data_IF_042809631060
#
_entry.id   IF_042809631060
#
_cell.length_a   1.000
_cell.length_b   1.000
_cell.length_c   1.000
_cell.angle_alpha   90.00
_cell.angle_beta   90.00
_cell.angle_gamma   90.00
#
_symmetry.space_group_name_H-M   'P 1'
#
loop_
_entity.id
_entity.type
_entity.pdbx_description
1 polymer ?
#
# COMPACT_ATOMS: atom_id res chain seq x y z
N UNK A 1 28.04 23.07 15.49
CA UNK A 1 26.77 23.61 15.23
C UNK A 1 27.11 23.81 13.37
N UNK A 2 27.53 22.97 12.32
CA UNK A 2 28.33 23.23 11.36
C UNK A 2 27.86 21.97 10.43
N UNK A 3 26.61 21.57 9.35
CA UNK A 3 26.85 20.81 8.65
C UNK A 3 25.43 20.91 7.48
N UNK A 4 25.09 22.44 7.86
CA UNK A 4 23.90 22.82 6.63
C UNK A 4 25.03 23.40 5.35
N UNK A 5 24.95 22.17 4.28
CA UNK A 5 25.90 22.17 3.48
C UNK A 5 25.93 21.28 2.86
N UNK A 6 25.37 20.37 2.11
CA UNK A 6 25.23 19.53 1.19
C UNK A 6 24.18 18.76 0.33
N UNK A 7 23.10 19.60 -0.31
CA UNK A 7 22.37 19.20 -1.01
C UNK A 7 22.88 18.45 -2.34
N UNK A 8 23.39 17.06 -1.53
CA UNK A 8 24.17 16.22 -2.67
C UNK A 8 23.50 15.69 -3.73
N UNK A 9 24.06 15.88 -4.73
CA UNK A 9 23.21 15.17 -5.94
C UNK A 9 22.95 13.80 -5.60
N UNK A 10 21.99 12.89 -5.84
CA UNK A 10 21.52 11.86 -5.76
C UNK A 10 22.13 11.18 -7.29
N UNK A 11 22.92 10.22 -6.65
CA UNK A 11 23.74 9.32 -7.42
C UNK A 11 22.90 8.60 -8.77
N UNK A 12 23.56 8.25 -10.10
CA UNK A 12 22.83 7.10 -10.71
C UNK A 12 22.07 6.03 -10.22
N UNK A 13 22.93 5.52 -9.21
CA UNK A 13 22.30 4.18 -8.17
C UNK A 13 21.27 4.64 -7.14
N UNK A 14 21.10 6.25 -6.69
CA UNK A 14 20.30 5.84 -5.51
C UNK A 14 18.55 6.51 -6.37
N UNK A 15 19.06 7.16 -7.63
CA UNK A 15 18.15 7.52 -8.64
C UNK A 15 17.54 6.13 -9.15
N UNK A 16 18.07 5.35 -9.69
CA UNK A 16 17.76 3.86 -10.09
C UNK A 16 17.08 2.84 -9.37
N UNK A 17 18.02 2.98 -8.22
CA UNK A 17 16.70 2.51 -6.92
C UNK A 17 15.42 2.81 -6.51
N UNK A 18 15.83 4.19 -6.42
CA UNK A 18 14.18 4.90 -6.25
C UNK A 18 13.27 4.62 -7.27
N UNK A 19 13.58 4.32 -8.77
CA UNK A 19 12.46 4.49 -9.59
C UNK A 19 12.19 2.90 -9.32
N UNK A 20 13.39 2.06 -9.10
CA UNK A 20 12.78 0.88 -9.11
C UNK A 20 11.85 0.42 -7.91
N UNK A 21 12.28 0.99 -6.28
CA UNK A 21 10.94 1.04 -5.08
C UNK A 21 9.96 1.18 -6.04
N UNK A 22 9.59 2.49 -6.42
CA UNK A 22 8.30 2.99 -6.67
C UNK A 22 8.05 2.77 -7.61
N UNK A 23 7.94 1.28 -8.89
CA UNK A 23 7.41 0.87 -10.07
C UNK A 23 7.50 -0.58 -9.37
N UNK A 24 8.15 -1.23 -8.77
CA UNK A 24 7.78 -2.87 -7.83
C UNK A 24 7.01 -2.63 -6.71
N UNK A 25 7.31 -1.45 -5.73
CA UNK A 25 6.07 -1.33 -4.88
C UNK A 25 4.73 -1.18 -5.38
N UNK A 26 4.54 -0.11 -6.44
CA UNK A 26 3.42 0.47 -7.00
C UNK A 26 2.46 -1.01 -7.70
N UNK A 27 3.18 -2.16 -8.60
CA UNK A 27 2.62 -2.61 -9.19
C UNK A 27 2.66 -4.09 -8.17
N UNK A 28 3.21 -4.06 -7.47
CA UNK A 28 3.22 -5.58 -6.73
C UNK A 28 2.16 -5.41 -5.58
N UNK A 29 1.56 -4.52 -5.26
CA UNK A 29 0.64 -3.84 -4.20
C UNK A 29 -0.30 -3.48 -5.28
N UNK A 30 -0.67 -2.75 -6.22
CA UNK A 30 -2.19 -2.37 -7.27
C UNK A 30 -2.71 -3.58 -7.76
N UNK A 31 -1.80 -4.12 -8.34
CA UNK A 31 -2.27 -5.64 -9.14
C UNK A 31 -3.25 -6.46 -8.35
N UNK A 32 -2.92 -7.47 -7.11
CA UNK A 32 -3.20 -7.78 -7.08
C UNK A 32 -4.94 -7.08 -6.13
N UNK A 33 -4.55 -6.01 -5.81
CA UNK A 33 -5.61 -5.20 -5.25
C UNK A 33 -7.06 -5.08 -6.69
N UNK A 34 -6.75 -4.65 -7.58
CA UNK A 34 -7.50 -4.52 -8.94
C UNK A 34 -8.15 -5.77 -9.01
N UNK A 35 -7.17 -6.88 -9.17
CA UNK A 35 -7.67 -8.37 -9.13
C UNK A 35 -8.85 -8.68 -8.92
N UNK A 36 -8.94 -8.53 -7.01
CA UNK A 36 -9.88 -8.49 -6.22
C UNK A 36 -11.13 -8.16 -6.90
N UNK A 37 -11.12 -6.29 -7.06
CA UNK A 37 -11.62 -5.40 -6.73
C UNK A 37 -12.98 -6.28 -8.23
N UNK A 38 -11.81 -6.44 -9.28
CA UNK A 38 -12.62 -7.29 -10.37
C UNK A 38 -13.51 -8.45 -10.02
N UNK A 39 -12.76 -9.35 -9.48
CA UNK A 39 -13.53 -10.63 -8.86
C UNK A 39 -14.94 -10.09 -8.07
N UNK A 40 -14.92 -8.94 -7.21
CA UNK A 40 -15.68 -8.52 -6.09
C UNK A 40 -16.91 -7.96 -7.05
N UNK A 41 -16.85 -7.25 -8.24
CA UNK A 41 -17.47 -7.00 -9.51
C UNK A 41 -18.08 -7.67 -9.74
N UNK A 42 -17.19 -8.65 -10.25
CA UNK A 42 -18.35 -10.33 -10.79
C UNK A 42 -19.09 -10.65 -10.46
N UNK A 43 -18.63 -10.98 -8.99
CA UNK A 43 -19.67 -11.62 -8.09
C UNK A 43 -20.56 -10.41 -7.80
N UNK A 44 -21.46 -9.42 -8.80
CA UNK A 44 -22.16 -8.75 -8.64
C UNK A 44 -22.12 -7.37 -7.39
N UNK A 45 -21.35 -7.41 -7.01
CA UNK A 45 -21.38 -6.04 -5.45
C UNK A 45 -21.62 -4.83 -5.83
N UNK A 46 -23.01 -4.64 -5.33
CA UNK A 46 -23.70 -3.23 -6.26
C UNK A 46 -22.96 -1.94 -5.52
N UNK A 47 -21.99 -1.87 -4.56
CA UNK A 47 -21.40 -1.04 -4.07
C UNK A 47 -20.88 0.38 -5.31
N UNK A 48 -20.82 1.54 -4.74
CA UNK A 48 -20.10 2.61 -5.51
C UNK A 48 -18.92 2.57 -6.19
N UNK A 49 -17.99 1.97 -7.10
CA UNK A 49 -16.48 2.07 -7.00
C UNK A 49 -15.87 2.52 -6.17
N UNK A 50 -15.67 4.05 -5.55
CA UNK A 50 -14.96 4.76 -4.35
C UNK A 50 -15.04 3.47 -2.98
N UNK A 51 -16.67 3.11 -2.84
CA UNK A 51 -16.59 2.46 -1.59
C UNK A 51 -16.30 1.11 -1.71
N UNK A 52 -16.11 0.62 -3.09
CA UNK A 52 -15.82 -1.03 -3.17
C UNK A 52 -14.74 -0.67 -3.06
N UNK A 53 -13.74 0.11 -3.64
CA UNK A 53 -12.19 0.16 -3.31
C UNK A 53 -11.70 0.13 -1.93
N UNK A 54 -12.40 1.39 -1.31
CA UNK A 54 -12.06 1.48 0.46
C UNK A 54 -12.40 0.23 0.69
N UNK A 55 -13.63 -0.80 0.81
CA UNK A 55 -13.69 -1.73 1.69
C UNK A 55 -12.98 -2.67 1.02
N UNK A 56 -12.91 -2.77 -0.14
CA UNK A 56 -11.46 -3.85 -1.15
C UNK A 56 -10.54 -3.98 -0.50
N UNK A 57 -9.44 -2.56 -0.31
CA UNK A 57 -8.11 -2.04 0.72
C UNK A 57 -7.77 -2.57 2.14
N UNK A 58 -9.34 -2.65 2.76
CA UNK A 58 -9.65 -2.81 4.48
C UNK A 58 -9.56 -4.21 4.16
N UNK A 59 -9.99 -5.18 3.74
CA UNK A 59 -10.52 -6.55 4.21
C UNK A 59 -10.01 -7.13 3.54
N UNK A 60 -9.53 -6.93 2.21
CA UNK A 60 -8.36 -8.15 1.23
C UNK A 60 -6.68 -6.66 1.09
N UNK A 61 -6.15 -6.00 1.85
CA UNK A 61 -4.99 -5.37 1.86
C UNK A 61 -3.93 -6.28 1.33
N UNK A 62 -3.35 -5.56 0.18
CA UNK A 62 -2.18 -6.71 -0.70
C UNK A 62 -0.85 -6.62 -0.32
N UNK A 63 -0.92 -5.71 1.35
CA UNK A 63 0.22 -5.96 2.31
C UNK A 63 -0.49 -6.06 3.44
N UNK A 64 -0.84 -7.43 4.05
CA UNK A 64 -1.19 -7.51 4.72
C UNK A 64 -0.36 -7.52 6.30
N UNK A 65 0.72 -7.42 6.50
CA UNK A 65 1.64 -6.89 7.38
C UNK A 65 2.56 -5.50 6.59
N UNK A 66 3.05 -4.47 7.86
CA UNK A 66 3.99 -3.56 7.50
C UNK A 66 5.16 -4.31 7.38
N UNK A 67 6.46 -3.61 6.55
CA UNK A 67 7.67 -4.26 6.74
C UNK A 67 7.95 -4.39 8.03
N UNK A 68 8.89 -4.73 8.53
CA UNK A 68 9.67 -5.09 10.14
C UNK A 68 9.83 -4.16 10.72
N UNK A 69 9.65 -3.61 11.47
CA UNK A 69 10.04 -2.51 12.33
C UNK A 69 10.78 -2.98 13.76
N UNK A 70 11.84 -2.19 14.37
CA UNK A 70 12.77 -2.52 15.19
C UNK A 70 12.75 -1.58 16.15
N UNK A 71 12.34 -1.60 17.17
CA UNK A 71 12.24 -0.91 18.88
C UNK A 71 14.16 -0.33 18.56
N UNK A 72 14.11 0.95 18.74
CA UNK A 72 15.59 1.75 19.05
C UNK A 72 15.69 1.67 20.50
N UNK A 73 14.30 1.52 21.29
CA UNK A 73 15.34 1.43 22.74
C UNK A 73 13.91 0.58 23.20
N UNK A 74 13.83 0.37 24.94
CA UNK A 74 12.92 -0.36 25.75
C UNK A 74 11.95 0.60 25.40
N UNK A 75 10.22 -0.06 24.73
CA UNK A 75 8.90 -0.08 24.54
C UNK A 75 7.93 -0.44 24.95
N UNK A 76 7.14 0.28 26.05
CA UNK A 76 5.66 -0.44 26.15
C UNK A 76 4.90 -0.42 25.23
N UNK A 77 4.29 -1.80 24.96
CA UNK A 77 3.76 -2.02 24.01
C UNK A 77 3.04 -3.62 24.42
N UNK A 78 1.66 -3.39 24.83
CA UNK A 78 0.99 -4.74 25.27
C UNK A 78 2.00 -5.82 26.00
N UNK A 79 2.95 -4.98 27.17
CA UNK A 79 4.06 -5.76 27.87
C UNK A 79 5.24 -4.12 27.44
N UNK A 80 6.58 -4.79 28.21
CA UNK A 80 7.78 -4.23 27.74
C UNK A 80 8.92 -4.97 26.59
N UNK A 81 8.66 -4.37 25.47
CA UNK A 81 9.67 -4.66 24.79
C UNK A 81 10.94 -4.18 24.50
N UNK A 82 12.36 -4.88 24.59
CA UNK A 82 13.56 -4.80 24.52
C UNK A 82 14.06 -3.69 23.18
N UNK A 83 14.80 -3.17 23.52
CA UNK A 83 16.04 -2.52 22.59
C UNK A 83 16.19 -3.64 21.52
N UNK A 84 15.69 -3.53 19.91
CA UNK A 84 16.10 -3.96 18.69
C UNK A 84 14.84 -5.44 18.28
N UNK A 85 13.98 -5.15 19.77
CA UNK A 85 12.74 -6.61 19.19
C UNK A 85 12.27 -6.13 18.06
N UNK A 86 12.05 -7.01 16.97
CA UNK A 86 11.32 -7.12 15.93
C UNK A 86 9.67 -6.67 16.37
N UNK A 87 9.25 -5.96 15.29
CA UNK A 87 7.64 -5.60 15.03
C UNK A 87 6.71 -5.78 14.05
N UNK A 88 5.77 -6.39 14.12
CA UNK A 88 5.25 -6.46 12.65
C UNK A 88 3.69 -5.81 12.90
N UNK A 89 3.09 -5.11 11.92
CA UNK A 89 1.77 -4.90 12.40
C UNK A 89 1.05 -5.19 11.54
N UNK A 90 -0.01 -5.98 11.76
CA UNK A 90 -0.85 -6.61 10.86
C UNK A 90 -2.01 -5.19 10.46
N UNK A 91 -1.92 -4.75 9.51
CA UNK A 91 -2.09 -3.94 8.79
C UNK A 91 -4.11 -4.16 8.23
N UNK A 92 -4.35 -5.80 7.82
CA UNK A 92 -5.48 -6.07 7.96
C UNK A 92 -6.49 -5.97 9.41
N UNK A 93 -5.79 -5.99 10.75
CA UNK A 93 -6.37 -6.31 12.02
C UNK A 93 -6.82 -4.60 12.47
N UNK A 94 -5.66 -3.60 11.51
CA UNK A 94 -6.15 -2.18 12.35
C UNK A 94 -6.91 -1.75 11.45
N UNK A 95 -7.17 -1.62 9.97
CA UNK A 95 -8.04 -1.42 8.91
C UNK A 95 -7.12 -0.17 8.13
N UNK A 96 -5.87 -0.45 8.29
CA UNK A 96 -4.79 0.30 8.24
C UNK A 96 -4.01 0.02 6.68
N UNK A 97 -4.66 0.38 5.23
CA UNK A 97 -4.09 -0.72 4.49
C UNK A 97 -3.04 -0.05 3.48
N UNK A 98 -2.53 1.49 4.10
CA UNK A 98 -1.62 2.18 3.47
C UNK A 98 -0.59 2.52 4.69
N UNK A 99 -0.65 2.17 5.88
CA UNK A 99 -0.02 2.28 7.23
C UNK A 99 -0.41 3.72 7.41
N UNK A 100 0.75 3.79 8.59
CA UNK A 100 0.34 5.33 9.09
C UNK A 100 1.58 5.90 9.37
N UNK A 101 1.78 7.25 9.31
CA UNK A 101 2.99 8.04 10.12
C UNK A 101 3.65 8.30 8.77
N UNK A 102 4.98 8.27 9.59
CA UNK A 102 6.55 9.16 8.32
C UNK A 102 6.27 7.48 7.39
N UNK A 103 6.07 6.88 7.24
CA UNK A 103 6.57 5.59 5.96
C UNK A 103 4.39 5.40 6.17
N UNK A 104 3.93 6.47 5.48
CA UNK A 104 2.42 6.28 4.84
C UNK A 104 3.05 6.31 3.41
N UNK A 105 1.96 5.55 2.83
CA UNK A 105 2.08 4.94 1.67
C UNK A 105 2.23 5.99 0.41
N UNK A 106 3.03 6.80 -0.21
CA UNK A 106 3.23 7.73 -0.88
C UNK A 106 2.18 7.24 -2.29
N UNK A 107 2.02 6.08 -2.81
CA UNK A 107 0.91 5.83 -3.75
C UNK A 107 -0.54 5.66 -3.52
N UNK A 108 -1.20 6.27 -1.89
CA UNK A 108 -2.17 5.88 -1.84
C UNK A 108 -3.40 6.44 -2.76
N UNK A 109 -2.98 7.73 -3.19
CA UNK A 109 -4.25 8.18 -4.07
C UNK A 109 -3.91 8.02 -5.12
N UNK A 110 -3.09 7.38 -5.81
CA UNK A 110 -3.02 6.92 -7.01
C UNK A 110 -3.62 5.18 -7.17
N UNK A 111 -3.10 4.04 -6.16
CA UNK A 111 -4.03 3.05 -5.88
C UNK A 111 -5.51 3.38 -6.04
N UNK A 112 -5.73 3.84 -5.19
CA UNK A 112 -7.54 4.38 -5.12
C UNK A 112 -7.70 4.82 -6.80
N UNK A 113 -7.20 5.74 -7.55
CA UNK A 113 -7.89 6.21 -8.47
C UNK A 113 -7.81 5.12 -9.39
N UNK A 114 -6.61 4.45 -9.33
CA UNK A 114 -6.56 3.18 -10.94
C UNK A 114 -7.76 2.19 -10.09
N UNK A 115 -8.08 1.99 -8.75
CA UNK A 115 -9.08 1.21 -8.39
C UNK A 115 -10.71 1.16 -8.79
N UNK A 116 -10.86 2.75 -8.36
CA UNK A 116 -11.80 3.41 -8.99
C UNK A 116 -12.15 3.64 -10.90
N UNK A 117 -11.23 3.73 -11.28
CA UNK A 117 -10.89 3.83 -12.65
C UNK A 117 -11.38 2.14 -13.93
N UNK A 118 -10.26 1.52 -12.86
CA UNK A 118 -10.44 -0.30 -13.17
C UNK A 118 -11.85 -0.48 -12.83
N UNK A 119 -12.64 -0.36 -11.41
CA UNK A 119 -14.16 -1.15 -11.63
C UNK A 119 -15.10 -0.19 -12.61
N UNK A 120 -14.68 1.42 -12.97
CA UNK A 120 -15.68 1.86 -13.79
C UNK A 120 -15.27 1.12 -15.20
N UNK A 121 -14.01 0.52 -15.65
CA UNK A 121 -13.94 0.00 -16.94
C UNK A 121 -14.86 -1.64 -16.55
N UNK A 122 -14.66 -2.16 -15.76
CA UNK A 122 -15.29 -3.22 -15.50
C UNK A 122 -16.76 -3.31 -16.09
N UNK A 123 -17.24 -2.13 -15.25
CA UNK A 123 -18.62 -1.91 -15.58
C UNK A 123 -19.23 -1.75 -16.89
N UNK A 124 -18.31 -1.05 -18.26
CA UNK A 124 -18.20 -1.50 -19.34
C UNK A 124 -18.85 -2.24 -19.66
N UNK A 125 -20.21 -3.03 -20.72
CA UNK A 125 -19.98 -4.36 -20.92
C UNK A 125 -19.51 -4.75 -21.61
N UNK A 126 -18.28 -5.41 -21.06
CA UNK A 126 -16.98 -6.39 -21.66
C UNK A 126 -17.74 -7.09 -22.44
N UNK A 127 -17.54 -7.41 -23.55
CA UNK A 127 -18.07 -8.18 -25.40
C UNK A 127 -16.66 -9.10 -24.26
N UNK A 128 -17.30 -10.04 -23.81
CA UNK A 128 -16.25 -11.17 -24.19
C UNK A 128 -16.83 -11.85 -25.13
N UNK A 129 -15.23 -12.32 -25.73
CA UNK A 129 -15.70 -12.98 -27.18
C UNK A 129 -16.10 -14.55 -26.08
N UNK A 130 -17.07 -15.31 -26.66
CA UNK A 130 -17.54 -16.42 -26.55
C UNK A 130 -16.45 -17.06 -26.91
#
# INVERSE_FOLDING_TARGET
MEAAGAAGRVGTAGLHYQVFTLLFAGQLTTDPTVGVLVARLLLGEPDPPADLVEDTLRRYPAAPFTLWRFTTGPVALAGRLPAHAPVLVDLRATGLPFGAGPHYCLGAALARLEGIRGGRLTRLPLRLPK
#
